data_IF_088409848890
#
_entry.id   IF_088409848890
#
_cell.length_a   1.000
_cell.length_b   1.000
_cell.length_c   1.000
_cell.angle_alpha   90.00
_cell.angle_beta   90.00
_cell.angle_gamma   90.00
#
_symmetry.space_group_name_H-M   'P 1'
#
loop_
_entity.id
_entity.type
_entity.pdbx_description
1 polymer ?
#
# COMPACT_ATOMS: atom_id res chain seq x y z
N UNK A 1 -23.03 14.80 52.85
CA UNK A 1 -24.08 14.19 51.52
C UNK A 1 -23.02 14.68 50.00
N UNK A 2 -22.63 13.22 49.63
CA UNK A 2 -22.18 12.83 48.05
C UNK A 2 -23.74 13.48 46.94
N UNK A 3 -23.15 13.77 46.05
CA UNK A 3 -22.98 12.53 44.82
C UNK A 3 -21.54 13.26 43.60
N UNK A 4 -20.88 12.61 43.95
CA UNK A 4 -20.28 11.77 42.59
C UNK A 4 -19.67 12.88 41.39
N UNK A 5 -18.16 12.36 40.83
CA UNK A 5 -17.91 12.61 39.38
C UNK A 5 -17.78 11.50 38.62
N UNK A 6 -18.24 10.75 37.91
CA UNK A 6 -17.85 9.91 36.69
C UNK A 6 -17.48 10.78 35.63
N UNK A 7 -16.51 10.55 34.57
CA UNK A 7 -16.29 9.05 34.72
C UNK A 7 -14.89 9.31 33.29
N UNK A 8 -14.33 7.72 33.39
CA UNK A 8 -13.61 7.40 32.38
C UNK A 8 -11.72 7.28 32.85
N UNK A 9 -11.55 5.78 33.22
CA UNK A 9 -10.36 5.03 33.11
C UNK A 9 -9.81 5.23 31.62
N UNK A 10 -9.15 5.46 31.22
CA UNK A 10 -7.93 4.83 30.03
C UNK A 10 -7.32 4.01 30.20
N UNK A 11 -7.35 2.97 30.26
CA UNK A 11 -6.63 1.87 30.71
C UNK A 11 -4.84 1.59 29.76
N UNK A 12 -3.77 1.97 30.58
CA UNK A 12 -2.50 1.57 29.58
C UNK A 12 -2.43 0.19 30.69
N UNK A 13 -1.90 -0.40 29.14
CA UNK A 13 -1.53 -1.96 29.13
C UNK A 13 0.12 -2.09 29.04
N UNK A 14 0.20 -2.74 29.76
CA UNK A 14 2.29 -3.16 29.54
C UNK A 14 2.29 -4.61 30.03
N UNK A 15 3.14 -5.27 29.73
CA UNK A 15 2.89 -6.57 30.20
C UNK A 15 4.18 -7.04 30.68
N UNK A 16 4.20 -7.75 31.70
CA UNK A 16 5.71 -8.67 32.16
C UNK A 16 5.19 -9.12 33.79
N UNK A 17 4.72 -10.30 34.33
CA UNK A 17 4.49 -10.64 35.77
C UNK A 17 4.31 -12.47 35.77
N UNK A 18 5.24 -12.81 37.00
CA UNK A 18 5.83 -13.97 37.41
C UNK A 18 6.10 -14.47 39.05
N UNK A 19 6.01 -15.28 39.57
CA UNK A 19 6.31 -17.01 38.80
C UNK A 19 5.43 -17.61 39.16
N UNK A 20 5.00 -18.36 40.70
CA UNK A 20 5.19 -19.94 40.49
C UNK A 20 4.59 -20.82 41.58
N UNK A 21 4.64 -21.84 40.64
CA UNK A 21 4.72 -23.50 40.88
C UNK A 21 4.42 -23.96 42.42
N UNK A 22 3.59 -25.21 42.29
CA UNK A 22 3.64 -26.58 43.26
C UNK A 22 2.74 -27.48 42.15
N UNK A 23 3.25 -28.48 41.80
CA UNK A 23 3.55 -30.27 42.38
C UNK A 23 2.61 -30.50 42.95
N UNK A 24 2.39 -31.86 41.83
CA UNK A 24 2.69 -33.71 42.20
C UNK A 24 2.31 -34.43 41.40
N UNK A 25 2.68 -35.74 41.60
CA UNK A 25 2.89 -36.93 41.04
C UNK A 25 2.11 -38.27 41.45
N UNK A 26 1.57 -38.86 40.40
CA UNK A 26 1.43 -40.53 41.35
C UNK A 26 1.68 -41.09 39.64
N UNK A 27 1.45 -42.59 39.66
CA UNK A 27 2.61 -43.66 38.77
C UNK A 27 0.79 -44.67 38.50
N UNK A 28 1.51 -45.43 37.82
CA UNK A 28 1.02 -46.76 36.87
C UNK A 28 -0.96 -46.84 36.50
N UNK A 29 -0.96 -47.44 35.78
CA UNK A 29 -0.44 -48.58 35.36
C UNK A 29 -1.34 -49.84 33.72
N UNK A 30 -0.82 -50.01 32.49
CA UNK A 30 -1.10 -50.93 31.87
C UNK A 30 -2.31 -50.91 30.42
N UNK A 31 -1.86 -51.20 29.82
CA UNK A 31 -2.67 -51.55 28.47
C UNK A 31 -3.41 -52.88 28.19
N UNK A 32 -4.28 -52.61 27.41
CA UNK A 32 -4.44 -53.63 26.12
C UNK A 32 -4.93 -53.30 25.19
N UNK A 33 -4.66 -53.88 24.06
CA UNK A 33 -4.68 -53.58 22.01
C UNK A 33 -6.00 -53.59 21.45
N UNK A 34 -6.83 -52.95 21.13
CA UNK A 34 -7.19 -52.85 19.66
C UNK A 34 -7.31 -51.42 18.57
N UNK A 35 -7.62 -51.84 17.37
CA UNK A 35 -7.30 -51.22 16.41
C UNK A 35 -8.72 -50.34 16.00
N UNK A 36 -8.12 -49.21 15.44
CA UNK A 36 -8.89 -48.91 14.13
C UNK A 36 -9.42 -47.51 14.36
N UNK A 37 -9.23 -46.29 13.22
CA UNK A 37 -9.97 -45.25 13.20
C UNK A 37 -9.71 -43.55 14.00
N UNK A 38 -8.22 -43.90 14.72
CA UNK A 38 -7.65 -42.63 14.85
C UNK A 38 -7.20 -42.84 13.58
N UNK A 39 -7.79 -41.50 12.73
CA UNK A 39 -7.02 -40.96 12.09
C UNK A 39 -7.15 -39.73 13.13
N UNK A 40 -5.13 -39.43 13.10
CA UNK A 40 -4.39 -38.15 13.30
C UNK A 40 -5.53 -36.97 12.96
N UNK A 41 -5.99 -36.23 13.55
CA UNK A 41 -5.74 -34.57 13.43
C UNK A 41 -4.68 -34.09 12.58
N UNK A 42 -4.44 -34.62 11.17
CA UNK A 42 -3.41 -33.91 10.07
C UNK A 42 -4.30 -32.59 10.34
N UNK A 43 -3.34 -31.79 11.17
CA UNK A 43 -3.35 -30.28 11.10
C UNK A 43 -3.77 -29.76 9.70
N UNK A 44 -4.99 -28.82 10.10
CA UNK A 44 -5.66 -28.40 9.20
C UNK A 44 -4.45 -27.79 8.37
N UNK A 45 -3.38 -27.73 7.77
CA UNK A 45 -2.83 -27.23 6.74
C UNK A 45 -2.25 -25.58 7.27
N UNK A 46 -2.99 -25.54 8.17
CA UNK A 46 -2.94 -23.64 8.74
C UNK A 46 -4.27 -23.14 7.66
N UNK A 47 -5.03 -23.88 7.33
CA UNK A 47 -6.20 -23.11 6.67
C UNK A 47 -7.55 -22.86 7.95
N UNK A 48 -6.95 -23.21 9.15
CA UNK A 48 -7.93 -23.18 10.30
C UNK A 48 -7.52 -21.50 10.25
N UNK A 49 -6.34 -21.50 10.62
CA UNK A 49 -6.02 -19.88 10.74
C UNK A 49 -6.15 -19.12 9.59
N UNK A 50 -5.61 -19.68 8.80
CA UNK A 50 -6.09 -18.46 7.39
C UNK A 50 -7.64 -18.17 7.39
N UNK A 51 -8.41 -19.10 7.71
CA UNK A 51 -10.09 -18.67 7.42
C UNK A 51 -10.70 -18.00 8.46
N UNK A 52 -9.68 -18.12 10.05
CA UNK A 52 -10.46 -17.94 11.36
C UNK A 52 -11.74 -16.41 11.10
N UNK A 53 -11.09 -15.60 10.34
CA UNK A 53 -11.67 -13.80 10.62
C UNK A 53 -12.46 -13.36 9.24
N UNK A 54 -12.56 -14.67 7.99
CA UNK A 54 -13.65 -14.16 6.94
C UNK A 54 -14.69 -15.24 6.82
N UNK A 55 -14.75 -15.35 8.12
CA UNK A 55 -16.31 -16.33 8.12
C UNK A 55 -16.55 -17.50 7.39
N UNK A 56 -15.74 -18.28 7.25
CA UNK A 56 -15.43 -19.13 6.88
C UNK A 56 -15.95 -20.48 7.98
N UNK A 57 -17.21 -21.49 7.83
CA UNK A 57 -16.92 -22.52 8.52
C UNK A 57 -16.27 -23.40 8.83
N UNK A 58 -16.29 -23.88 10.11
CA UNK A 58 -14.97 -24.77 10.23
C UNK A 58 -15.09 -26.23 9.68
N UNK A 59 -16.46 -26.57 9.24
CA UNK A 59 -17.06 -27.89 8.18
C UNK A 59 -15.99 -27.55 6.81
N UNK A 60 -16.32 -26.35 6.68
CA UNK A 60 -15.48 -25.86 4.63
C UNK A 60 -14.15 -26.06 5.00
N UNK A 61 -13.40 -25.49 5.73
CA UNK A 61 -12.35 -25.66 5.91
C UNK A 61 -11.56 -27.26 5.86
N UNK A 62 -12.29 -27.66 6.67
CA UNK A 62 -12.16 -29.07 6.75
C UNK A 62 -12.28 -30.10 5.34
N UNK A 63 -12.94 -29.46 4.84
CA UNK A 63 -13.60 -30.46 3.50
C UNK A 63 -12.53 -30.45 2.17
N UNK A 64 -11.92 -28.80 2.60
CA UNK A 64 -11.17 -28.34 2.16
C UNK A 64 -9.83 -28.66 2.09
N UNK A 65 -9.35 -29.15 3.00
CA UNK A 65 -8.19 -29.62 3.69
C UNK A 65 -8.19 -31.14 3.29
N UNK A 66 -9.66 -31.84 3.57
CA UNK A 66 -9.53 -32.99 3.40
C UNK A 66 -9.03 -33.94 1.82
N UNK A 67 -9.56 -32.60 0.97
CA UNK A 67 -9.61 -32.89 -0.52
C UNK A 67 -7.85 -32.80 -1.11
N UNK A 68 -6.66 -31.97 0.37
CA UNK A 68 -5.52 -32.10 -0.10
C UNK A 68 -4.98 -30.42 -0.87
N UNK A 69 -6.12 -29.32 -0.10
CA UNK A 69 -5.43 -28.03 -0.64
C UNK A 69 -5.13 -27.99 0.68
N UNK A 70 -3.67 -27.37 0.25
CA UNK A 70 -3.02 -26.28 1.56
C UNK A 70 -3.21 -25.12 1.24
N UNK A 71 -2.63 -24.64 2.45
CA UNK A 71 -2.40 -23.34 2.13
C UNK A 71 -1.68 -22.28 1.17
N UNK A 72 -0.44 -23.13 0.49
CA UNK A 72 0.18 -23.26 -0.50
C UNK A 72 -0.32 -23.10 -1.84
N UNK A 73 -1.18 -23.71 -1.53
CA UNK A 73 -1.71 -24.78 -2.95
C UNK A 73 -3.01 -23.37 -3.53
N UNK A 74 -3.44 -22.94 -2.38
CA UNK A 74 -5.02 -22.08 -2.48
C UNK A 74 -3.97 -20.73 -3.11
N UNK A 75 -3.10 -20.31 -1.87
CA UNK A 75 -2.44 -18.99 -2.65
C UNK A 75 -1.23 -18.99 -4.11
N UNK A 76 -1.57 -20.00 -4.70
CA UNK A 76 -1.31 -20.07 -6.23
C UNK A 76 -2.28 -19.84 -7.35
N UNK A 77 -3.15 -20.24 -6.68
CA UNK A 77 -4.71 -19.81 -7.74
C UNK A 77 -5.13 -18.73 -8.56
N UNK A 78 -5.42 -18.48 -8.95
CA UNK A 78 -6.20 -17.25 -9.28
C UNK A 78 -7.62 -17.27 -9.15
N UNK A 79 -8.23 -16.04 -8.91
CA UNK A 79 -9.39 -16.00 -8.26
C UNK A 79 -10.51 -16.61 -9.03
N UNK A 80 -10.86 -16.85 -10.82
CA UNK A 80 -11.11 -17.72 -11.28
C UNK A 80 -10.94 -18.90 -11.04
N UNK A 81 -9.46 -19.22 -10.79
CA UNK A 81 -9.30 -21.11 -10.55
C UNK A 81 -9.72 -21.31 -8.92
N UNK A 82 -10.38 -20.12 -7.84
CA UNK A 82 -10.90 -20.44 -6.68
C UNK A 82 -12.34 -20.58 -6.69
N UNK A 83 -12.50 -19.84 -8.04
CA UNK A 83 -14.58 -19.84 -7.95
C UNK A 83 -14.65 -21.59 -8.89
N UNK A 84 -13.70 -22.05 -9.69
CA UNK A 84 -14.17 -23.29 -10.47
C UNK A 84 -13.77 -24.01 -9.06
N UNK A 85 -12.58 -24.48 -8.14
CA UNK A 85 -12.65 -24.87 -7.67
C UNK A 85 -13.77 -25.19 -5.96
N UNK A 86 -14.75 -23.79 -5.97
CA UNK A 86 -15.57 -23.33 -5.14
C UNK A 86 -17.18 -24.10 -6.12
N UNK A 87 -17.15 -23.88 -6.51
CA UNK A 87 -17.98 -24.95 -7.74
C UNK A 87 -18.06 -26.29 -8.05
N UNK A 88 -16.44 -26.86 -7.71
CA UNK A 88 -16.76 -28.06 -7.86
C UNK A 88 -16.67 -29.28 -6.37
N UNK A 89 -16.31 -27.94 -5.63
CA UNK A 89 -16.48 -28.17 -3.71
C UNK A 89 -18.28 -28.53 -3.78
N UNK A 90 -18.64 -27.44 -4.33
CA UNK A 90 -20.32 -27.62 -4.13
C UNK A 90 -21.24 -28.52 -5.04
N UNK A 91 -20.30 -29.30 -6.03
CA UNK A 91 -21.03 -30.19 -7.01
C UNK A 91 -20.68 -31.82 -6.31
N UNK A 92 -19.64 -31.96 -5.77
CA UNK A 92 -18.75 -32.79 -5.30
C UNK A 92 -19.83 -33.73 -4.02
N UNK A 93 -19.68 -32.31 -3.42
CA UNK A 93 -20.35 -32.85 -1.75
C UNK A 93 -21.68 -32.32 -1.79
N UNK A 94 -22.46 -31.86 -2.85
CA UNK A 94 -23.67 -31.32 -3.17
C UNK A 94 -24.05 -30.33 -2.01
N UNK A 95 -23.31 -29.74 -2.08
CA UNK A 95 -23.35 -28.67 -0.84
C UNK A 95 -23.40 -26.93 -1.27
N UNK A 96 -24.41 -26.07 -1.31
CA UNK A 96 -23.91 -25.02 -1.20
C UNK A 96 -23.34 -23.85 -0.62
N UNK A 97 -22.05 -24.25 -0.90
CA UNK A 97 -20.98 -23.13 -0.37
C UNK A 97 -22.02 -21.82 -0.09
N UNK A 98 -22.14 -20.87 0.89
CA UNK A 98 -22.86 -20.06 1.71
C UNK A 98 -22.45 -18.79 0.58
N UNK A 99 -23.13 -17.62 0.00
CA UNK A 99 -22.34 -16.87 -0.48
C UNK A 99 -21.48 -15.94 0.20
N UNK A 100 -21.60 -15.61 1.41
CA UNK A 100 -20.69 -15.40 2.73
C UNK A 100 -19.25 -16.24 2.29
N UNK A 101 -19.33 -17.33 2.22
CA UNK A 101 -18.44 -18.69 2.41
C UNK A 101 -17.29 -18.26 1.10
N UNK A 102 -17.95 -17.54 0.05
CA UNK A 102 -17.21 -17.81 -1.21
C UNK A 102 -16.59 -16.53 -1.20
N UNK A 103 -17.23 -15.52 -0.67
CA UNK A 103 -16.50 -14.34 -0.72
C UNK A 103 -15.06 -14.23 0.50
N UNK A 104 -15.90 -15.17 1.54
CA UNK A 104 -14.45 -15.20 2.44
C UNK A 104 -13.81 -16.29 2.49
N UNK A 105 -14.03 -17.00 1.40
CA UNK A 105 -12.25 -18.10 0.96
C UNK A 105 -11.38 -17.40 -0.28
N UNK A 106 -12.03 -16.57 -0.81
CA UNK A 106 -11.12 -15.70 -1.69
C UNK A 106 -10.59 -14.22 -0.82
N UNK A 107 -11.37 -13.69 0.20
CA UNK A 107 -10.94 -12.54 1.27
C UNK A 107 -9.76 -13.30 1.61
N UNK A 108 -9.68 -13.93 2.04
CA UNK A 108 -8.85 -14.99 2.95
C UNK A 108 -7.44 -15.13 2.27
N UNK A 109 -7.30 -15.44 1.08
CA UNK A 109 -6.22 -15.94 0.35
C UNK A 109 -5.90 -14.77 -0.10
N UNK A 110 -6.71 -13.59 -0.72
CA UNK A 110 -6.11 -12.22 -0.71
C UNK A 110 -5.54 -11.57 0.23
N UNK A 111 -6.31 -11.75 1.29
CA UNK A 111 -5.72 -10.95 2.31
C UNK A 111 -3.75 -12.01 2.59
N UNK A 112 -3.38 -13.30 2.57
CA UNK A 112 -2.48 -14.05 2.80
C UNK A 112 -1.68 -13.45 2.07
N UNK A 113 -2.09 -13.47 0.91
CA UNK A 113 -1.39 -13.02 -0.61
C UNK A 113 -0.80 -11.62 -0.18
N UNK A 114 -1.21 -10.54 0.28
CA UNK A 114 -0.81 -8.99 0.62
C UNK A 114 0.00 -9.24 1.80
N UNK A 115 -0.68 -10.15 2.82
CA UNK A 115 0.51 -10.76 3.91
C UNK A 115 2.08 -10.89 3.72
N UNK A 116 1.78 -11.83 2.65
CA UNK A 116 3.52 -12.37 2.31
C UNK A 116 4.31 -11.55 1.08
N UNK A 117 3.41 -10.71 0.34
CA UNK A 117 3.90 -9.68 -0.09
C UNK A 117 4.67 -8.51 0.66
N UNK A 118 4.10 -7.90 1.40
CA UNK A 118 4.64 -7.63 2.57
C UNK A 118 5.44 -7.57 3.45
N UNK A 119 5.07 -8.83 3.97
CA UNK A 119 6.77 -9.67 4.47
C UNK A 119 7.83 -9.59 3.50
N UNK A 120 7.83 -10.41 2.04
CA UNK A 120 8.80 -10.68 1.47
C UNK A 120 8.97 -9.22 1.01
N UNK A 121 8.63 -8.13 0.78
CA UNK A 121 8.78 -6.52 0.58
C UNK A 121 9.77 -6.44 1.80
N UNK A 122 9.16 -6.46 3.07
CA UNK A 122 10.13 -6.39 4.03
C UNK A 122 11.59 -6.61 4.02
N UNK A 123 11.71 -8.31 3.71
CA UNK A 123 13.00 -9.17 3.59
C UNK A 123 13.78 -8.35 1.64
N UNK A 124 13.04 -7.75 1.09
CA UNK A 124 13.79 -7.09 0.54
C UNK A 124 14.06 -5.91 0.43
N UNK A 125 13.36 -4.47 1.61
CA UNK A 125 13.73 -3.72 2.08
C UNK A 125 15.18 -3.99 3.01
N UNK A 126 15.32 -4.68 3.57
CA UNK A 126 16.25 -5.17 4.80
C UNK A 126 17.12 -5.32 3.83
N UNK A 127 17.29 -5.34 2.54
CA UNK A 127 18.65 -6.01 1.25
C UNK A 127 18.73 -4.78 0.87
N UNK A 128 17.80 -3.43 0.83
CA UNK A 128 17.80 -2.40 -0.36
C UNK A 128 17.42 -1.43 0.67
N UNK A 129 18.18 0.12 1.34
CA UNK A 129 18.37 1.28 1.77
C UNK A 129 16.83 2.02 1.43
N UNK A 130 16.32 2.03 0.19
CA UNK A 130 15.76 2.87 -0.94
C UNK A 130 14.53 2.27 -1.66
N UNK A 131 13.28 2.10 -1.56
CA UNK A 131 11.88 2.91 -2.18
C UNK A 131 10.61 2.23 -1.35
N UNK A 132 10.77 3.31 -0.76
CA UNK A 132 9.27 4.05 -0.42
C UNK A 132 7.87 4.51 -1.07
N UNK A 133 7.96 3.83 -2.22
CA UNK A 133 6.99 4.77 -3.22
C UNK A 133 6.00 3.51 -3.75
N UNK A 134 5.91 2.26 -3.69
CA UNK A 134 5.22 1.37 -3.92
C UNK A 134 3.54 0.78 -3.41
N UNK A 135 3.35 1.03 -2.71
CA UNK A 135 1.90 0.72 -1.46
C UNK A 135 0.80 0.98 -2.32
N UNK A 136 0.39 1.91 -3.19
CA UNK A 136 -0.90 2.38 -3.53
C UNK A 136 -1.23 2.23 -4.64
N UNK A 137 -0.58 1.09 -5.57
CA UNK A 137 -0.51 0.60 -6.94
C UNK A 137 -1.94 -0.50 -6.80
N UNK A 138 -1.73 -1.29 -5.43
CA UNK A 138 -2.33 -2.31 -5.42
C UNK A 138 -3.89 -2.60 -5.19
N UNK A 139 -4.85 -1.15 -5.15
CA UNK A 139 -5.98 -1.84 -5.11
C UNK A 139 -6.65 -1.32 -6.39
N UNK A 140 -6.28 -1.56 -7.46
CA UNK A 140 -6.42 -0.89 -8.64
C UNK A 140 -7.04 -2.04 -9.76
N UNK A 141 -6.93 -3.23 -9.29
CA UNK A 141 -7.15 -4.74 -9.80
C UNK A 141 -8.54 -5.34 -9.81
N UNK A 142 -9.38 -4.64 -9.18
CA UNK A 142 -11.02 -5.14 -9.09
C UNK A 142 -11.73 -4.35 -9.10
N UNK A 143 -13.15 -4.54 -10.07
CA UNK A 143 -13.91 -3.15 -10.47
C UNK A 143 -13.68 -2.50 -11.84
N UNK A 144 -14.47 -3.63 -12.89
CA UNK A 144 -15.29 -2.89 -14.16
C UNK A 144 -16.54 -2.87 -13.90
N UNK A 145 -16.79 -1.82 -12.49
CA UNK A 145 -17.75 -1.29 -11.70
C UNK A 145 -17.55 0.33 -12.75
N UNK A 146 -18.98 0.66 -13.15
CA UNK A 146 -18.99 2.18 -13.75
C UNK A 146 -18.70 2.82 -12.49
N UNK A 147 -17.34 3.27 -12.47
CA UNK A 147 -17.02 4.82 -12.02
C UNK A 147 -16.68 5.86 -12.89
N UNK A 148 -17.28 7.15 -12.43
CA UNK A 148 -17.72 7.72 -13.49
C UNK A 148 -16.79 8.88 -13.74
N UNK A 149 -16.23 8.69 -14.94
CA UNK A 149 -15.13 9.63 -14.89
C UNK A 149 -14.59 10.66 -14.19
N UNK A 150 -15.88 11.23 -13.56
CA UNK A 150 -15.81 11.86 -12.54
C UNK A 150 -15.24 12.25 -11.27
N UNK A 151 -15.36 10.96 -10.57
CA UNK A 151 -14.56 10.49 -9.63
C UNK A 151 -13.49 10.39 -9.93
N UNK A 152 -12.53 10.31 -10.80
CA UNK A 152 -11.32 10.05 -11.11
C UNK A 152 -10.61 11.30 -10.52
N UNK A 153 -9.76 11.60 -9.65
CA UNK A 153 -9.41 13.07 -9.34
C UNK A 153 -7.83 12.96 -9.60
N UNK A 154 -6.94 11.88 -10.00
CA UNK A 154 -5.80 11.68 -10.38
C UNK A 154 -5.13 10.72 -11.82
N UNK A 155 -4.57 10.95 -12.89
CA UNK A 155 -4.19 10.01 -14.01
C UNK A 155 -3.93 8.40 -12.92
N UNK A 156 -4.69 7.65 -13.04
CA UNK A 156 -4.91 6.14 -12.45
C UNK A 156 -3.91 5.57 -13.82
N UNK A 157 -3.29 3.90 -13.01
CA UNK A 157 -3.31 2.82 -14.01
C UNK A 157 -3.83 2.62 -15.25
N UNK A 158 -5.53 2.90 -15.01
CA UNK A 158 -6.82 2.37 -15.52
C UNK A 158 -6.58 3.67 -16.82
N UNK A 159 -6.35 4.62 -16.69
CA UNK A 159 -6.51 5.81 -17.55
C UNK A 159 -4.96 5.66 -18.59
N UNK A 160 -4.33 4.98 -18.15
CA UNK A 160 -3.10 4.45 -18.78
C UNK A 160 -3.27 3.17 -19.78
N UNK A 161 -4.30 2.47 -18.85
CA UNK A 161 -4.86 1.12 -19.77
C UNK A 161 -6.00 1.74 -20.98
N UNK A 162 -6.68 2.44 -20.49
CA UNK A 162 -7.92 2.82 -21.44
C UNK A 162 -7.06 3.59 -22.43
N UNK A 163 -5.75 4.98 -22.43
CA UNK A 163 -5.25 5.20 -23.98
C UNK A 163 -4.72 4.36 -24.68
N UNK A 164 -4.20 3.14 -24.04
CA UNK A 164 -3.49 1.87 -24.95
C UNK A 164 -4.83 1.34 -25.91
N UNK A 165 -6.27 1.14 -25.09
CA UNK A 165 -7.37 0.41 -25.65
C UNK A 165 -7.64 1.81 -27.21
N UNK A 166 -7.82 2.89 -26.23
CA UNK A 166 -8.28 3.51 -27.76
C UNK A 166 -7.72 4.10 -28.22
N UNK A 167 -6.34 3.73 -28.71
CA UNK A 167 -4.92 3.69 -29.70
C UNK A 167 -3.76 4.67 -29.48
N UNK A 168 -4.17 5.28 -28.28
CA UNK A 168 -3.29 5.88 -27.92
C UNK A 168 -2.08 5.56 -27.38
N UNK A 169 -0.93 4.27 -28.12
CA UNK A 169 -0.46 3.49 -27.86
C UNK A 169 1.19 4.11 -27.27
N UNK A 170 1.40 5.45 -27.83
CA UNK A 170 2.54 6.09 -27.40
C UNK A 170 2.58 6.41 -25.96
N UNK A 171 1.74 6.44 -25.63
CA UNK A 171 1.14 7.32 -23.76
C UNK A 171 1.57 6.43 -22.89
N UNK A 172 2.43 6.50 -22.07
CA UNK A 172 2.69 5.21 -21.20
C UNK A 172 3.13 5.94 -19.81
N UNK A 173 2.74 5.09 -18.78
CA UNK A 173 3.09 5.27 -17.10
C UNK A 173 4.49 5.81 -16.70
N UNK A 174 5.36 5.01 -17.00
CA UNK A 174 6.90 5.63 -16.95
C UNK A 174 7.04 6.64 -17.51
N UNK A 175 6.99 6.63 -19.01
CA UNK A 175 7.67 8.01 -19.47
C UNK A 175 6.47 9.32 -19.13
N UNK A 176 5.22 9.38 -18.89
CA UNK A 176 4.75 10.42 -18.38
C UNK A 176 4.94 11.15 -17.13
N UNK A 177 5.57 10.02 -15.92
CA UNK A 177 5.76 10.40 -14.62
C UNK A 177 6.91 10.85 -15.10
N UNK A 178 8.11 10.56 -15.45
CA UNK A 178 9.39 11.07 -15.70
C UNK A 178 9.31 12.33 -16.18
N UNK A 179 8.36 13.05 -17.09
CA UNK A 179 8.14 14.67 -17.27
C UNK A 179 6.99 15.15 -16.69
N UNK A 180 6.06 15.28 -15.48
CA UNK A 180 5.37 15.85 -14.95
C UNK A 180 5.61 17.17 -14.54
N UNK A 181 7.11 17.58 -13.42
CA UNK A 181 7.57 18.61 -13.32
C UNK A 181 7.94 19.49 -14.58
N UNK A 182 8.46 18.96 -15.57
CA UNK A 182 8.79 19.92 -17.18
C UNK A 182 7.35 20.46 -17.49
N UNK A 183 5.80 19.21 -17.70
CA UNK A 183 4.78 19.86 -17.68
C UNK A 183 4.08 20.78 -16.25
N UNK A 184 4.57 20.83 -15.20
CA UNK A 184 3.98 21.57 -13.90
C UNK A 184 4.41 22.72 -14.69
N UNK A 185 6.16 23.13 -14.49
CA UNK A 185 6.45 24.26 -15.18
C UNK A 185 6.13 25.06 -16.19
N UNK A 186 5.25 24.13 -17.41
CA UNK A 186 4.67 24.86 -18.32
C UNK A 186 3.09 25.23 -17.78
N UNK A 187 2.85 24.69 -17.13
CA UNK A 187 1.25 25.18 -16.51
C UNK A 187 1.55 26.27 -15.63
N UNK A 188 2.83 26.47 -14.67
CA UNK A 188 2.80 27.68 -13.45
C UNK A 188 3.46 28.96 -13.46
N UNK A 189 4.27 28.29 -14.96
CA UNK A 189 5.13 29.48 -15.27
C UNK A 189 5.67 29.28 -16.81
N UNK A 190 4.13 29.62 -18.41
CA UNK A 190 4.85 28.84 -19.53
C UNK A 190 6.23 29.81 -19.98
N UNK A 191 6.00 31.01 -19.57
CA UNK A 191 7.45 32.11 -20.01
C UNK A 191 8.78 31.61 -19.85
N UNK A 192 8.64 31.07 -18.59
CA UNK A 192 10.21 30.36 -17.82
C UNK A 192 10.69 29.34 -18.39
N UNK A 193 9.04 28.80 -18.68
CA UNK A 193 9.58 27.19 -19.41
C UNK A 193 9.46 27.75 -20.63
N UNK A 194 8.90 28.33 -21.72
CA UNK A 194 9.58 28.56 -22.78
C UNK A 194 10.81 29.49 -23.15
N UNK A 195 11.01 30.45 -22.42
CA UNK A 195 12.91 30.70 -21.99
C UNK A 195 14.03 29.21 -21.85
N UNK A 196 13.16 28.39 -20.74
CA UNK A 196 14.34 27.51 -20.44
C UNK A 196 14.46 26.94 -21.39
N UNK A 197 13.37 26.21 -21.97
CA UNK A 197 13.57 25.66 -23.56
C UNK A 197 14.36 26.32 -24.58
N UNK A 198 13.95 27.55 -24.83
CA UNK A 198 15.13 27.92 -26.16
C UNK A 198 16.48 27.81 -25.22
N UNK A 199 16.75 28.29 -24.05
CA UNK A 199 18.61 28.35 -23.96
C UNK A 199 18.65 27.23 -23.65
N UNK A 200 18.28 26.02 -23.45
CA UNK A 200 18.90 24.68 -23.47
C UNK A 200 19.23 24.32 -25.37
N UNK A 201 17.88 24.40 -25.48
CA UNK A 201 18.21 24.28 -27.17
C UNK A 201 19.34 25.15 -28.06
N UNK A 202 19.81 26.47 -27.55
CA UNK A 202 20.40 27.09 -27.82
C UNK A 202 21.88 26.76 -27.54
N UNK A 203 22.49 25.87 -26.54
CA UNK A 203 23.39 25.47 -25.75
C UNK A 203 23.92 24.22 -26.47
N UNK A 204 22.73 23.18 -26.93
CA UNK A 204 22.94 21.97 -27.52
C UNK A 204 22.89 20.84 -26.27
N UNK A 205 22.14 21.42 -25.45
CA UNK A 205 21.84 20.62 -24.35
C UNK A 205 21.30 19.56 -24.82
N UNK A 206 20.99 18.02 -23.91
CA UNK A 206 20.69 16.80 -24.19
C UNK A 206 19.20 17.28 -23.20
N UNK A 207 18.08 16.43 -23.31
CA UNK A 207 16.96 16.70 -22.97
C UNK A 207 16.89 16.48 -21.23
N UNK A 208 17.93 14.92 -20.98
CA UNK A 208 18.10 15.11 -19.53
C UNK A 208 18.34 16.51 -18.75
N UNK A 209 19.38 17.16 -19.32
CA UNK A 209 20.11 18.57 -18.22
C UNK A 209 18.78 19.08 -18.18
N UNK A 210 18.09 19.72 -19.84
CA UNK A 210 17.04 20.47 -19.57
C UNK A 210 15.52 19.95 -18.17
N UNK A 211 15.55 19.01 -18.68
CA UNK A 211 14.70 17.93 -17.91
C UNK A 211 14.96 18.00 -16.00
N UNK A 212 16.42 17.74 -15.72
CA UNK A 212 16.85 18.63 -14.41
C UNK A 212 16.71 19.73 -13.97
N UNK A 213 17.19 20.91 -14.94
CA UNK A 213 16.91 22.03 -14.81
C UNK A 213 15.91 22.98 -14.55
N UNK A 214 14.11 22.03 -14.97
CA UNK A 214 13.04 22.30 -15.12
C UNK A 214 12.62 22.16 -13.33
N UNK A 215 13.47 21.59 -12.50
CA UNK A 215 13.07 21.63 -10.83
C UNK A 215 13.50 22.86 -10.30
N UNK A 216 14.32 23.73 -10.95
CA UNK A 216 14.71 24.84 -9.75
C UNK A 216 13.80 25.84 -9.57
N UNK A 217 12.78 26.57 -11.38
CA UNK A 217 12.31 27.24 -10.81
C UNK A 217 10.93 27.12 -10.22
N UNK A 218 10.54 25.61 -10.01
CA UNK A 218 9.62 24.74 -9.30
C UNK A 218 9.61 25.06 -8.17
N UNK A 219 10.55 24.72 -7.75
CA UNK A 219 10.94 25.15 -6.30
C UNK A 219 10.98 26.92 -5.69
N UNK A 220 11.35 27.62 -6.65
CA UNK A 220 11.17 28.73 -6.60
C UNK A 220 10.19 29.45 -6.45
N UNK A 221 8.73 28.42 -7.65
CA UNK A 221 7.67 28.78 -7.27
C UNK A 221 6.61 28.50 -5.69
N UNK A 222 7.48 26.87 -5.25
CA UNK A 222 7.10 26.71 -4.23
C UNK A 222 7.37 27.82 -3.03
N UNK A 223 8.49 28.08 -3.24
CA UNK A 223 8.96 29.14 -1.71
C UNK A 223 8.35 30.31 -1.65
N UNK A 224 8.19 30.75 -3.24
CA UNK A 224 6.89 32.01 -2.99
C UNK A 224 5.40 31.72 -2.12
N UNK A 225 4.89 31.01 -2.09
CA UNK A 225 3.64 30.25 -2.18
C UNK A 225 3.61 29.31 -0.69
N UNK A 226 4.27 29.73 0.13
CA UNK A 226 4.51 28.81 1.63
C UNK A 226 5.18 27.51 1.48
N UNK A 227 5.84 27.16 0.32
CA UNK A 227 6.53 25.69 0.63
C UNK A 227 5.38 24.40 -0.08
N UNK A 228 4.03 24.99 0.15
CA UNK A 228 3.28 23.91 -0.50
C UNK A 228 3.13 23.55 -2.02
N UNK A 229 3.61 22.22 -1.82
CA UNK A 229 3.70 22.19 -3.43
C UNK A 229 2.28 20.95 -4.10
N UNK A 230 1.94 20.65 -3.16
CA UNK A 230 0.76 20.09 -2.97
C UNK A 230 -0.23 20.96 -3.51
N UNK A 231 -0.98 21.68 -2.33
CA UNK A 231 -1.36 22.90 -2.92
C UNK A 231 -1.65 23.66 -4.12
N UNK A 232 -0.23 23.76 -5.00
CA UNK A 232 0.48 24.60 -5.79
C UNK A 232 -0.26 23.65 -7.32
N UNK A 233 -0.28 22.30 -7.10
CA UNK A 233 -0.79 21.48 -8.35
C UNK A 233 -2.16 21.00 -8.06
N UNK A 234 -2.86 21.04 -6.93
CA UNK A 234 -4.31 21.33 -6.32
C UNK A 234 -4.85 21.96 -7.26
N UNK A 235 -4.38 23.10 -6.89
CA UNK A 235 -4.99 24.78 -7.04
C UNK A 235 -4.97 24.75 -9.01
N UNK A 236 -4.35 24.34 -9.59
CA UNK A 236 -4.39 24.30 -11.11
C UNK A 236 -5.20 23.11 -11.52
N UNK A 237 -6.42 23.53 -12.42
CA UNK A 237 -7.19 22.59 -13.24
C UNK A 237 -6.06 21.53 -14.29
N UNK A 238 -4.95 21.90 -14.64
CA UNK A 238 -4.24 20.93 -15.21
C UNK A 238 -3.49 20.17 -14.29
N UNK A 239 -3.62 20.56 -13.31
CA UNK A 239 -2.18 19.85 -12.44
C UNK A 239 -2.97 18.89 -11.38
N UNK A 240 -3.80 19.12 -10.72
CA UNK A 240 -4.95 18.16 -9.48
C UNK A 240 -5.00 16.86 -9.99
N UNK A 241 -4.77 16.90 -11.79
CA UNK A 241 -4.73 15.18 -11.89
C UNK A 241 -3.40 14.22 -11.46
N UNK A 242 -2.11 15.43 -11.31
CA UNK A 242 -1.10 14.54 -11.26
C UNK A 242 -0.92 14.61 -10.41
N UNK A 243 -0.04 13.52 -9.75
CA UNK A 243 0.79 13.14 -8.19
C UNK A 243 2.19 13.92 -8.41
N UNK A 244 2.30 15.05 -7.52
CA UNK A 244 3.74 15.65 -7.37
C UNK A 244 4.82 14.99 -7.28
N UNK A 245 5.59 14.77 -8.30
CA UNK A 245 6.84 13.73 -8.17
C UNK A 245 7.81 13.84 -7.36
N UNK A 246 8.41 12.76 -6.52
CA UNK A 246 8.48 12.93 -5.10
C UNK A 246 9.83 13.56 -5.05
N UNK A 247 10.75 13.67 -6.15
CA UNK A 247 12.32 14.15 -6.07
C UNK A 247 11.98 15.67 -5.78
N UNK A 248 10.32 15.73 -6.54
CA UNK A 248 9.93 17.68 -6.54
C UNK A 248 9.80 18.04 -5.25
N UNK A 249 8.84 17.65 -4.15
CA UNK A 249 8.89 17.39 -2.60
C UNK A 249 9.89 17.17 -2.19
N UNK A 250 10.75 16.11 -2.65
CA UNK A 250 12.27 16.02 -1.37
C UNK A 250 12.96 17.61 -1.99
N UNK A 251 13.53 17.87 -2.63
CA UNK A 251 13.43 19.41 -3.22
C UNK A 251 13.06 20.26 -2.76
N UNK A 252 12.09 21.02 -2.74
CA UNK A 252 11.04 21.40 -2.08
C UNK A 252 11.19 21.26 -0.22
N UNK A 253 11.10 20.41 0.16
CA UNK A 253 11.63 19.92 1.51
C UNK A 253 12.99 20.61 2.31
N UNK A 254 14.42 20.47 1.36
CA UNK A 254 15.70 20.24 1.80
C UNK A 254 15.80 21.99 1.34
N UNK A 255 15.12 22.49 0.46
CA UNK A 255 15.41 24.10 0.20
C UNK A 255 15.00 24.69 1.07
N UNK A 256 13.31 23.88 2.01
CA UNK A 256 12.85 25.25 2.92
C UNK A 256 13.74 24.91 3.74
N UNK A 257 14.36 23.94 4.47
CA UNK A 257 14.79 23.52 5.73
C UNK A 257 16.37 24.30 5.66
N UNK A 258 17.19 24.13 4.52
CA UNK A 258 18.03 25.45 4.24
C UNK A 258 17.69 26.91 4.23
N UNK A 259 16.46 27.59 4.17
CA UNK A 259 16.47 28.69 4.32
C UNK A 259 15.74 29.05 5.45
N UNK A 260 15.11 28.33 6.29
CA UNK A 260 14.55 27.81 8.09
C UNK A 260 16.37 28.40 9.08
N UNK A 261 17.17 27.35 8.29
CA UNK A 261 18.39 27.22 8.48
C UNK A 261 19.30 28.81 8.39
N UNK A 262 19.47 29.26 7.42
CA UNK A 262 19.74 30.35 7.20
C UNK A 262 19.18 31.89 7.43
N UNK A 263 17.70 31.78 8.08
CA UNK A 263 17.17 32.65 8.80
C UNK A 263 17.59 32.39 10.11
N UNK A 264 17.80 31.63 10.96
CA UNK A 264 18.27 31.68 11.85
C UNK A 264 19.42 31.34 12.49
N UNK A 265 20.56 31.80 11.73
CA UNK A 265 21.72 32.44 11.82
C UNK A 265 22.19 33.88 11.93
N UNK A 266 21.01 34.71 11.07
CA UNK A 266 21.22 35.91 11.03
C UNK A 266 20.33 36.60 11.84
N UNK A 267 19.65 35.70 12.62
CA UNK A 267 18.76 36.51 13.78
C UNK A 267 19.87 36.57 15.01
N UNK A 268 20.85 36.44 15.42
CA UNK A 268 21.76 35.81 16.25
C UNK A 268 22.88 37.58 16.96
N UNK A 269 23.35 38.44 15.70
CA UNK A 269 24.20 39.67 15.81
C UNK A 269 23.54 40.88 16.14
N UNK A 270 22.69 41.19 17.46
CA UNK A 270 22.59 42.18 17.59
C UNK A 270 22.12 42.75 18.97
N UNK A 271 23.30 42.59 19.95
CA UNK A 271 23.35 42.70 21.52
C UNK A 271 24.12 42.59 21.81
N UNK A 272 25.77 43.35 21.88
CA UNK A 272 26.46 44.19 22.68
C UNK A 272 26.36 45.21 23.61
N UNK A 273 25.80 45.53 24.45
CA UNK A 273 25.77 46.36 25.86
C UNK A 273 27.07 46.96 25.44
N UNK A 274 27.43 48.22 25.84
CA UNK A 274 28.10 49.48 26.64
C UNK A 274 28.23 50.72 26.27
#
# INVERSE_FOLDING_TARGET
MDPDPFTASLFKWDPRGVVPAATNRLLEAVAPPQAVYSVRPRELGGLEELFQAYGIRYYTAARIAELGFTVNTLLDMKDNELDDMMNSLSQIFRWDLLVGERYGIKAAVRAERRRLDEEDSRRRHLLSPDTTTNTLDALSQEGDLYIPFTLINFVTNQVFRFAKKAGASYINKPKMRHYVHCYALHCLDEEASNALRRGFKERGENVGAWRQACYKPLVAIAARQGWDIDAIFNAHPRLSVWYVPTKLRQLCHAERNHATASSSVSGGADHMPF
#
